data_IF_327248697572
#
_entry.id   IF_327248697572
#
_cell.length_a   1.000
_cell.length_b   1.000
_cell.length_c   1.000
_cell.angle_alpha   90.00
_cell.angle_beta   90.00
_cell.angle_gamma   90.00
#
_symmetry.space_group_name_H-M   'P 1'
#
loop_
_entity.id
_entity.type
_entity.pdbx_description
1 polymer ?
#
# COMPACT_ATOMS: atom_id res chain seq x y z
N UNK A 1 -0.56 -0.51 -13.57
CA UNK A 1 -0.94 -1.33 -13.09
C UNK A 1 -2.12 -1.81 -13.18
N UNK A 2 -2.48 -2.75 -12.77
CA UNK A 2 -3.54 -3.80 -12.74
C UNK A 2 -4.71 -3.82 -11.69
N UNK A 3 -4.50 -3.29 -10.84
CA UNK A 3 -5.14 -3.01 -9.45
C UNK A 3 -5.30 -5.05 -8.56
N UNK A 4 -3.96 -5.64 -9.13
CA UNK A 4 -3.83 -6.84 -8.13
C UNK A 4 -2.80 -7.14 -7.59
N UNK A 5 -1.75 -6.04 -7.58
CA UNK A 5 -0.15 -5.96 -7.17
C UNK A 5 -0.74 -6.22 -5.47
N UNK A 6 0.08 -6.69 -5.13
CA UNK A 6 0.33 -7.00 -3.40
C UNK A 6 1.37 -6.15 -2.91
N UNK A 7 1.67 -5.78 -1.84
CA UNK A 7 2.47 -4.87 -1.21
C UNK A 7 4.08 -4.66 -1.96
N UNK A 8 4.49 -5.55 -1.55
CA UNK A 8 5.87 -5.85 -2.55
C UNK A 8 6.13 -5.66 -3.80
N UNK A 9 5.10 -5.87 -4.41
CA UNK A 9 4.78 -5.81 -5.93
C UNK A 9 4.98 -3.83 -5.80
N UNK A 10 3.75 -3.55 -5.63
CA UNK A 10 3.80 -2.09 -5.31
C UNK A 10 4.23 -1.48 -5.14
N UNK A 11 5.39 -1.95 -3.84
CA UNK A 11 6.37 -0.64 -3.74
C UNK A 11 7.62 -0.99 -4.88
N UNK A 12 7.69 -2.18 -5.53
CA UNK A 12 8.90 -2.30 -6.41
C UNK A 12 8.58 -1.18 -7.23
N UNK A 13 7.73 -1.21 -8.14
CA UNK A 13 6.89 -0.52 -9.15
C UNK A 13 6.81 1.10 -8.46
N UNK A 14 6.63 1.75 -7.03
CA UNK A 14 7.02 2.76 -6.53
C UNK A 14 8.50 3.11 -6.81
N UNK A 15 9.34 2.24 -5.90
CA UNK A 15 10.57 2.85 -5.81
C UNK A 15 11.49 3.34 -7.81
N UNK A 16 11.00 1.97 -8.96
CA UNK A 16 11.31 2.13 -10.11
C UNK A 16 11.51 3.44 -10.57
N UNK A 17 9.73 3.99 -10.44
CA UNK A 17 9.57 5.82 -11.04
C UNK A 17 9.76 6.46 -10.06
N UNK A 18 10.20 6.52 -8.77
CA UNK A 18 11.12 7.64 -7.79
C UNK A 18 12.48 7.46 -7.91
N UNK A 19 13.21 6.58 -8.49
CA UNK A 19 14.08 6.73 -9.10
C UNK A 19 14.68 7.14 -10.37
N UNK A 20 13.99 6.93 -11.34
CA UNK A 20 13.70 7.53 -12.60
C UNK A 20 13.29 9.49 -12.18
N UNK A 21 12.53 9.17 -11.71
CA UNK A 21 12.09 10.74 -11.34
C UNK A 21 13.51 11.35 -10.70
N UNK A 22 14.04 11.16 -9.59
CA UNK A 22 15.57 11.77 -9.08
C UNK A 22 16.39 11.58 -10.15
N UNK A 23 16.84 10.96 -10.52
CA UNK A 23 17.54 11.22 -12.49
C UNK A 23 17.31 12.46 -12.71
N UNK A 24 15.80 12.29 -13.57
CA UNK A 24 15.58 12.99 -14.16
C UNK A 24 15.63 14.51 -14.01
N UNK A 25 15.65 14.78 -11.93
CA UNK A 25 15.02 15.65 -11.75
C UNK A 25 16.67 16.34 -11.73
N UNK A 26 17.99 15.26 -11.27
CA UNK A 26 19.11 15.56 -11.41
C UNK A 26 19.66 16.15 -12.55
N UNK A 27 19.94 15.35 -13.65
CA UNK A 27 19.83 15.78 -14.98
C UNK A 27 19.66 17.19 -15.42
N UNK A 28 18.06 17.88 -15.60
CA UNK A 28 17.84 18.89 -15.69
C UNK A 28 17.69 20.18 -14.50
N UNK A 29 18.53 19.65 -13.17
CA UNK A 29 18.65 21.03 -12.38
C UNK A 29 19.68 21.94 -12.81
N UNK A 30 19.84 23.29 -12.74
CA UNK A 30 18.62 23.82 -12.15
C UNK A 30 17.26 24.06 -12.98
N UNK A 31 17.57 23.97 -14.02
CA UNK A 31 16.36 24.14 -15.31
C UNK A 31 14.91 23.62 -15.16
N UNK A 32 14.59 23.10 -14.17
CA UNK A 32 13.67 22.49 -13.57
C UNK A 32 11.96 23.14 -13.74
N UNK A 33 11.30 23.21 -14.13
CA UNK A 33 9.78 23.45 -13.93
C UNK A 33 8.95 23.71 -12.79
N UNK A 34 8.33 24.49 -12.02
CA UNK A 34 7.43 23.80 -10.93
C UNK A 34 6.15 24.84 -11.55
N UNK A 35 4.86 23.95 -11.11
CA UNK A 35 3.93 24.60 -10.54
C UNK A 35 3.25 24.58 -9.38
N UNK A 36 2.44 25.67 -8.58
CA UNK A 36 1.24 25.52 -7.41
C UNK A 36 0.27 23.96 -7.57
N UNK A 37 0.31 23.28 -6.68
CA UNK A 37 -0.64 22.29 -6.44
C UNK A 37 -1.78 22.88 -6.77
N UNK A 38 -2.90 22.51 -6.91
CA UNK A 38 -4.60 23.40 -6.78
C UNK A 38 -4.91 21.93 -6.04
N UNK A 39 -6.60 22.54 -5.60
CA UNK A 39 -7.55 21.83 -5.16
C UNK A 39 -7.23 21.68 -3.36
N UNK A 40 -8.54 20.78 -2.81
CA UNK A 40 -8.00 21.06 -1.10
C UNK A 40 -6.60 19.97 -0.55
N UNK A 41 -6.32 19.94 0.49
CA UNK A 41 -5.28 19.54 0.75
C UNK A 41 -5.86 18.36 1.80
N UNK A 42 -5.68 17.17 1.76
CA UNK A 42 -6.33 15.88 2.68
C UNK A 42 -4.94 15.45 3.22
N UNK A 43 -5.11 14.67 4.67
CA UNK A 43 -3.98 14.21 5.16
C UNK A 43 -4.71 12.76 5.44
N UNK A 44 -3.69 11.31 5.48
CA UNK A 44 -4.43 10.40 5.80
C UNK A 44 -3.15 9.79 7.46
N UNK A 45 -4.40 9.64 8.23
CA UNK A 45 -3.09 9.57 9.29
C UNK A 45 -2.65 8.35 9.92
N UNK A 46 -1.44 8.00 10.26
CA UNK A 46 -0.90 7.07 10.11
C UNK A 46 -1.23 5.89 11.02
N UNK A 47 -0.82 4.59 9.94
CA UNK A 47 -1.54 3.42 10.03
C UNK A 47 -1.14 2.80 11.38
N UNK A 48 -1.98 2.39 12.05
CA UNK A 48 -1.95 1.53 13.07
C UNK A 48 -2.26 -0.16 12.99
N UNK A 49 -2.25 -1.06 13.93
CA UNK A 49 -2.43 -2.94 13.99
C UNK A 49 -3.75 -3.06 13.58
N UNK A 50 -4.88 -1.59 14.29
CA UNK A 50 -6.14 -2.46 14.04
C UNK A 50 -6.95 -1.83 12.12
N UNK A 51 -5.93 -1.03 11.54
CA UNK A 51 -6.06 -0.82 9.85
C UNK A 51 -5.46 -1.96 8.97
N UNK A 52 -5.28 -3.51 10.03
CA UNK A 52 -4.83 -4.32 9.08
C UNK A 52 -5.31 -5.45 9.50
N UNK A 53 -6.82 -5.18 10.75
CA UNK A 53 -7.80 -6.39 11.22
C UNK A 53 -8.85 -6.10 10.23
N UNK A 54 -8.78 -7.42 9.78
CA UNK A 54 -10.34 -8.19 8.91
C UNK A 54 -11.48 -7.92 9.54
N UNK A 55 -12.91 -8.20 9.07
CA UNK A 55 -14.28 -8.46 9.46
C UNK A 55 -14.27 -9.84 8.90
N UNK A 56 -13.91 -10.68 9.68
CA UNK A 56 -14.23 -12.31 9.28
C UNK A 56 -16.36 -12.37 8.72
N UNK A 57 -17.00 -11.51 9.06
CA UNK A 57 -18.35 -11.86 8.37
C UNK A 57 -18.32 -10.72 7.05
N UNK A 58 -17.56 -10.39 6.58
CA UNK A 58 -17.57 -9.48 5.28
C UNK A 58 -16.71 -10.57 4.75
N UNK A 59 -17.56 -10.56 2.78
CA UNK A 59 -16.66 -11.00 1.91
C UNK A 59 -14.91 -10.99 1.90
N UNK A 60 -14.07 -11.63 1.06
CA UNK A 60 -12.50 -11.32 0.55
C UNK A 60 -12.89 -10.30 -0.22
N UNK A 61 -13.62 -10.53 -1.00
CA UNK A 61 -13.70 -9.27 -2.13
C UNK A 61 -14.15 -7.97 -1.55
N UNK A 62 -14.78 -8.01 -0.82
CA UNK A 62 -14.60 -6.72 0.06
C UNK A 62 -13.69 -6.24 0.71
N UNK A 63 -13.02 -6.99 0.64
CA UNK A 63 -11.14 -6.80 1.89
C UNK A 63 -10.37 -7.00 1.34
N UNK A 64 -10.30 -7.00 -0.11
CA UNK A 64 -9.21 -8.11 -1.04
C UNK A 64 -8.10 -6.83 -0.88
N UNK A 65 -8.62 -5.61 -1.05
CA UNK A 65 -7.28 -4.21 -1.20
C UNK A 65 -6.94 -4.00 0.28
N UNK A 66 -7.10 -4.30 1.34
CA UNK A 66 -6.70 -4.66 2.78
C UNK A 66 -6.00 -5.58 2.94
N UNK A 67 -6.13 -7.10 2.14
CA UNK A 67 -5.24 -8.14 2.05
C UNK A 67 -4.10 -7.88 1.07
N UNK A 68 -3.95 -6.91 0.09
CA UNK A 68 -3.44 -6.65 -0.68
C UNK A 68 -2.36 -5.67 -0.22
N UNK A 69 -2.71 -4.85 0.71
CA UNK A 69 -1.69 -3.46 0.52
C UNK A 69 -1.13 -3.96 2.21
N UNK A 70 -0.90 -4.90 2.76
CA UNK A 70 -0.34 -5.17 4.24
C UNK A 70 0.39 -5.65 3.62
N UNK A 71 1.65 -5.63 4.66
CA UNK A 71 3.07 -6.33 4.04
C UNK A 71 2.65 -7.84 5.49
N UNK A 72 2.89 -9.05 4.46
CA UNK A 72 3.01 -10.30 4.69
C UNK A 72 4.08 -10.54 6.15
N UNK A 73 4.91 -10.10 6.18
CA UNK A 73 6.17 -10.04 7.26
C UNK A 73 5.81 -8.99 8.66
N UNK A 74 5.85 -7.56 7.78
CA UNK A 74 5.81 -6.46 9.08
C UNK A 74 4.66 -6.33 9.70
N UNK A 75 3.31 -6.32 8.79
CA UNK A 75 2.49 -5.71 9.64
C UNK A 75 1.09 -6.56 8.71
N UNK A 76 0.86 -7.44 8.94
CA UNK A 76 0.02 -8.92 8.26
C UNK A 76 -1.32 -8.50 9.03
N UNK A 77 -1.72 -8.69 7.62
CA UNK A 77 -3.35 -8.97 8.09
C UNK A 77 -4.11 -9.86 9.26
N UNK A 78 -5.00 -9.61 9.99
CA UNK A 78 -5.36 -10.23 11.14
C UNK A 78 -6.73 -10.09 11.65
N UNK A 79 -7.30 -11.13 12.31
CA UNK A 79 -8.73 -11.09 12.90
C UNK A 79 -8.84 -11.59 14.26
N UNK A 80 -9.75 -11.48 14.54
CA UNK A 80 -10.21 -12.35 16.07
C UNK A 80 -11.74 -13.01 15.68
N UNK A 81 -11.15 -14.60 16.56
CA UNK A 81 -12.37 -15.43 16.45
C UNK A 81 -12.06 -16.03 17.69
N UNK A 82 -13.66 -16.19 18.71
CA UNK A 82 -13.45 -16.02 19.94
C UNK A 82 -12.30 -15.89 21.04
N UNK A 83 -11.98 -14.73 21.25
CA UNK A 83 -11.01 -14.15 21.84
C UNK A 83 -9.73 -14.14 21.19
N UNK A 84 -9.03 -15.28 20.74
CA UNK A 84 -7.86 -15.67 20.04
C UNK A 84 -7.42 -14.96 18.81
N UNK A 85 -6.22 -14.17 18.25
CA UNK A 85 -5.76 -13.75 17.32
C UNK A 85 -5.07 -14.84 16.20
N UNK A 86 -5.83 -14.39 14.99
CA UNK A 86 -5.18 -15.44 13.82
C UNK A 86 -4.66 -14.63 12.67
N UNK A 87 -3.58 -14.79 12.04
CA UNK A 87 -2.59 -14.26 11.35
C UNK A 87 -3.35 -14.52 9.52
N UNK A 88 -3.45 -13.85 8.69
CA UNK A 88 -4.09 -14.09 7.50
C UNK A 88 -3.42 -13.45 6.54
N UNK A 89 -2.45 -14.35 5.73
CA UNK A 89 -1.41 -14.13 4.06
C UNK A 89 -2.36 -14.59 3.29
N UNK A 90 -1.74 -13.67 2.42
CA UNK A 90 -2.09 -14.37 0.99
C UNK A 90 -0.84 -14.03 -0.40
N UNK A 91 -0.70 -14.77 -0.83
CA UNK A 91 0.20 -14.86 -1.84
C UNK A 91 0.00 -15.09 -3.03
N UNK A 92 0.37 -14.66 -4.40
CA UNK A 92 -0.30 -15.07 -5.85
C UNK A 92 0.06 -16.12 -6.09
N UNK A 93 -0.61 -17.23 -6.50
CA UNK A 93 -0.26 -18.31 -7.31
C UNK A 93 0.31 -17.74 -8.79
N UNK A 94 1.59 -18.22 -8.66
CA UNK A 94 2.52 -17.99 -10.28
C UNK A 94 1.99 -18.80 -11.26
#
# INVERSE_FOLDING_TARGET
MNGTELNDELRNIQSEVTFSMIVNYIKNFPNNSSSPQQGTSTWNRKRNTKDSELNINKSISDQINLLRIVDNKLYPAHFYYKGEKFILKINKEK
#
